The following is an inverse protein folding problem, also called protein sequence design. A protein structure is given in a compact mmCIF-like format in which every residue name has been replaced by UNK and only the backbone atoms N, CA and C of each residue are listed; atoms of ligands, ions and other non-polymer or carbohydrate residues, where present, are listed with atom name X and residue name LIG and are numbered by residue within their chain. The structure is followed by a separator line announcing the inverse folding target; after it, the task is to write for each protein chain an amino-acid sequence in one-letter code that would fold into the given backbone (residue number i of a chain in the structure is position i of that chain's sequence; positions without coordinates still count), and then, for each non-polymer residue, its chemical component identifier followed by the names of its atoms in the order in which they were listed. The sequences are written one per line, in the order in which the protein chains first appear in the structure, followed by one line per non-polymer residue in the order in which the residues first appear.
data_IF_604010136840
#
_entry.id   IF_604010136840
#
_cell.length_a   1.000
_cell.length_b   1.000
_cell.length_c   1.000
_cell.angle_alpha   90.00
_cell.angle_beta   90.00
_cell.angle_gamma   90.00
#
_symmetry.space_group_name_H-M   'P 1'
#
loop_
_entity.id
_entity.type
_entity.pdbx_description
1 polymer ?
#
# COMPACT_ATOMS: atom_id res chain seq x y z
N UNK A 1 3.16 -8.52 -13.07
CA UNK A 1 2.74 -7.60 -12.19
C UNK A 1 1.20 -7.48 -12.82
N UNK A 2 0.92 -8.33 -11.25
CA UNK A 2 -0.90 -8.48 -11.52
C UNK A 2 -1.25 -7.21 -11.03
N UNK A 3 -0.69 -6.89 -10.21
CA UNK A 3 -1.40 -5.69 -9.01
C UNK A 3 -2.23 -4.18 -10.29
N UNK A 4 -0.98 -4.00 -10.72
CA UNK A 4 -1.38 -2.47 -12.33
C UNK A 4 -2.78 -3.59 -13.06
N UNK A 5 -3.28 -4.41 -12.83
CA UNK A 5 -4.72 -4.46 -13.44
C UNK A 5 -5.77 -3.74 -12.86
N UNK A 6 -5.65 -3.22 -11.74
CA UNK A 6 -6.35 -3.03 -11.01
C UNK A 6 -6.77 -1.76 -11.37
N UNK A 7 -6.12 -0.57 -12.41
CA UNK A 7 -6.47 0.43 -13.51
C UNK A 7 -7.07 -0.05 -14.47
N UNK A 8 -7.26 -0.92 -15.04
CA UNK A 8 -8.33 -1.69 -16.00
C UNK A 8 -9.54 -1.77 -15.36
N UNK A 9 -10.08 -1.67 -14.21
CA UNK A 9 -11.35 -1.98 -13.29
C UNK A 9 -11.76 -0.73 -13.34
N UNK A 10 -12.21 -0.09 -14.42
CA UNK A 10 -13.08 1.08 -14.55
C UNK A 10 -14.70 0.87 -14.19
N UNK A 11 -14.78 0.00 -13.58
CA UNK A 11 -16.45 -0.15 -13.08
C UNK A 11 -16.08 0.11 -11.80
N UNK A 12 -15.45 0.91 -11.01
CA UNK A 12 -15.32 1.10 -9.61
C UNK A 12 -14.32 2.32 -9.85
N UNK A 13 -15.53 3.66 -9.27
CA UNK A 13 -14.72 4.82 -9.14
C UNK A 13 -13.03 5.54 -8.46
N UNK A 14 -13.15 4.30 -7.37
CA UNK A 14 -11.81 4.06 -6.37
C UNK A 14 -11.64 2.98 -5.84
N UNK A 15 -10.71 2.58 -5.57
CA UNK A 15 -9.90 0.67 -5.39
C UNK A 15 -9.08 1.22 -4.15
N UNK A 16 -9.15 0.74 -2.60
CA UNK A 16 -8.03 0.10 -2.25
C UNK A 16 -7.60 -1.01 -2.44
N UNK A 17 -6.33 -1.24 -2.38
CA UNK A 17 -5.59 -2.34 -2.45
C UNK A 17 -4.69 -2.67 -1.28
N UNK A 18 -4.56 -3.74 -0.87
CA UNK A 18 -3.78 -4.23 0.20
C UNK A 18 -3.08 -5.90 -0.16
N UNK A 19 -1.97 -6.06 0.47
CA UNK A 19 -1.39 -7.40 0.44
C UNK A 19 -2.29 -8.30 1.21
N UNK A 20 -2.00 -9.28 0.57
CA UNK A 20 -2.51 -10.46 1.25
C UNK A 20 -2.21 -10.86 2.54
N UNK A 21 -0.59 -10.79 3.24
CA UNK A 21 -0.52 -10.28 4.70
C UNK A 21 -0.83 -8.87 5.27
N UNK A 22 -2.39 -8.38 5.17
CA UNK A 22 -2.58 -7.56 5.51
C UNK A 22 -3.77 -8.04 6.40
N UNK A 23 -3.54 -7.37 7.81
CA UNK A 23 -4.57 -7.80 8.76
C UNK A 23 -5.55 -6.89 9.16
N UNK A 24 -6.76 -6.51 9.37
CA UNK A 24 -7.64 -5.58 9.68
C UNK A 24 -7.92 -6.08 11.01
N UNK A 25 -8.00 -4.74 11.69
CA UNK A 25 -8.54 -4.60 13.07
C UNK A 25 -9.70 -3.86 13.23
N UNK A 26 -9.96 -2.96 12.07
CA UNK A 26 -11.62 -2.20 12.03
C UNK A 26 -12.06 -2.09 10.35
N UNK A 27 -13.14 -1.39 10.52
CA UNK A 27 -13.57 -1.45 9.04
C UNK A 27 -12.40 -0.06 8.29
N UNK A 28 -12.65 -0.73 7.35
CA UNK A 28 -11.92 0.56 5.99
C UNK A 28 -12.58 1.51 5.14
N UNK A 29 -14.01 1.20 5.27
CA UNK A 29 -14.51 1.77 4.48
C UNK A 29 -14.23 3.70 3.78
N UNK A 30 -13.95 4.18 5.40
CA UNK A 30 -13.29 5.39 5.75
C UNK A 30 -12.21 5.72 5.25
N UNK A 31 -11.48 4.69 4.76
CA UNK A 31 -10.17 5.58 3.74
C UNK A 31 -10.39 6.42 2.50
N UNK A 32 -11.25 5.93 2.15
CA UNK A 32 -12.33 7.07 0.56
C UNK A 32 -12.20 8.57 1.12
N UNK A 33 -12.46 8.79 2.58
CA UNK A 33 -13.01 9.68 2.92
C UNK A 33 -11.70 10.60 3.35
N UNK A 34 -10.57 10.34 3.62
CA UNK A 34 -9.04 10.35 3.79
C UNK A 34 -8.94 11.41 2.53
N UNK A 35 -8.75 12.77 2.62
CA UNK A 35 -8.37 13.92 2.15
C UNK A 35 -7.21 13.60 1.13
N UNK A 36 -6.17 12.54 1.27
CA UNK A 36 -5.55 11.76 0.61
C UNK A 36 -5.66 10.99 -0.50
N UNK A 37 -6.95 10.43 -0.23
CA UNK A 37 -7.78 9.47 -1.12
C UNK A 37 -8.59 10.40 -2.40
N UNK A 38 -8.71 11.44 -2.46
CA UNK A 38 -9.39 11.95 -3.58
C UNK A 38 -8.29 12.63 -4.74
N UNK A 39 -9.41 12.45 -5.84
CA UNK A 39 -8.79 13.02 -7.28
C UNK A 39 -8.14 13.96 -7.38
N UNK A 40 -6.51 14.25 -8.21
CA UNK A 40 -6.18 15.51 -8.37
C UNK A 40 -5.73 15.25 -9.37
N UNK A 41 -5.75 16.98 -9.71
CA UNK A 41 -5.18 17.27 -11.12
C UNK A 41 -3.59 17.02 -11.69
N UNK A 42 -3.28 15.62 -13.43
CA UNK A 42 -2.30 15.96 -13.32
C UNK A 42 -1.53 16.95 -13.30
N UNK A 43 -0.49 17.41 -12.73
CA UNK A 43 0.26 18.51 -13.36
C UNK A 43 1.50 18.67 -14.84
N UNK A 44 1.74 20.14 -15.12
CA UNK A 44 2.25 20.15 -16.47
C UNK A 44 3.71 19.15 -16.19
N UNK A 45 3.84 18.35 -17.66
CA UNK A 45 5.12 17.69 -17.71
C UNK A 45 4.69 18.31 -19.14
N UNK A 46 6.37 17.90 -19.71
CA UNK A 46 6.74 18.03 -21.14
C UNK A 46 6.83 17.12 -21.39
N UNK A 47 6.28 16.48 -22.85
CA UNK A 47 6.42 15.12 -23.77
C UNK A 47 7.47 14.56 -23.99
N UNK A 48 8.89 14.33 -23.32
CA UNK A 48 10.44 14.41 -23.56
C UNK A 48 10.44 12.76 -23.59
N UNK A 49 9.48 12.46 -23.13
CA UNK A 49 9.60 10.52 -22.98
C UNK A 49 9.71 9.57 -24.07
N UNK A 50 9.00 9.96 -25.05
CA UNK A 50 7.75 8.74 -25.85
C UNK A 50 6.88 7.72 -25.31
N UNK A 51 6.35 8.38 -23.94
CA UNK A 51 5.23 7.99 -23.03
C UNK A 51 3.86 8.18 -23.95
N UNK A 52 2.75 7.44 -23.60
CA UNK A 52 1.71 8.10 -23.85
C UNK A 52 1.00 9.23 -22.89
N UNK A 53 0.33 10.09 -23.49
CA UNK A 53 -0.07 11.13 -22.52
C UNK A 53 -0.52 10.49 -21.40
N UNK A 54 -0.40 11.42 -20.38
CA UNK A 54 -0.61 11.13 -18.84
C UNK A 54 -2.04 11.66 -18.75
N UNK A 55 -2.89 11.13 -17.68
CA UNK A 55 -4.27 11.05 -18.18
C UNK A 55 -4.24 12.77 -17.13
N UNK A 56 -5.66 13.24 -17.39
CA UNK A 56 -5.99 14.56 -16.55
C UNK A 56 -6.20 14.88 -15.30
N UNK A 57 -6.77 13.62 -14.96
CA UNK A 57 -6.55 13.28 -13.34
C UNK A 57 -6.52 12.31 -12.65
N UNK A 58 -5.77 11.77 -11.47
CA UNK A 58 -5.83 10.38 -10.98
C UNK A 58 -5.73 10.52 -9.20
N UNK A 59 -5.72 9.28 -8.91
CA UNK A 59 -5.13 9.54 -7.73
C UNK A 59 -4.45 7.96 -7.44
N UNK A 60 -3.70 8.59 -6.64
CA UNK A 60 -2.51 7.40 -5.83
C UNK A 60 -2.48 8.11 -4.40
N UNK A 61 -2.57 7.77 -3.56
CA UNK A 61 -2.60 7.34 -2.16
C UNK A 61 -1.99 6.41 -0.95
N UNK A 62 -1.40 6.37 -0.04
CA UNK A 62 -0.23 5.53 0.61
C UNK A 62 -0.23 5.87 1.84
N UNK A 63 1.05 4.79 1.79
CA UNK A 63 1.81 5.20 3.05
C UNK A 63 3.60 4.90 3.10
N UNK A 64 4.39 5.75 3.75
CA UNK A 64 5.55 5.56 3.65
C UNK A 64 6.11 4.25 5.10
N UNK A 65 7.13 3.65 4.51
CA UNK A 65 7.63 2.29 5.32
C UNK A 65 8.48 3.16 6.55
N UNK A 66 7.80 2.59 7.71
CA UNK A 66 8.68 2.82 8.29
C UNK A 66 9.60 2.05 9.01
N UNK A 67 10.97 2.56 10.26
CA UNK A 67 12.20 1.46 10.37
C UNK A 67 11.39 0.36 11.38
N UNK A 68 10.87 0.39 12.47
CA UNK A 68 10.26 -0.69 12.84
C UNK A 68 9.79 -0.34 14.04
N UNK A 69 9.09 -1.53 15.13
CA UNK A 69 8.19 -1.08 16.13
C UNK A 69 8.34 -0.15 17.38
N UNK A 70 9.43 0.37 17.11
CA UNK A 70 9.92 1.65 18.18
C UNK A 70 9.49 2.94 17.22
N UNK A 71 8.66 3.39 17.73
CA UNK A 71 7.62 4.48 16.92
C UNK A 71 6.72 5.02 18.00
N UNK A 72 6.42 6.07 17.60
CA UNK A 72 5.65 7.08 18.05
C UNK A 72 3.95 6.88 17.10
N UNK A 73 3.12 7.21 17.99
CA UNK A 73 1.72 6.92 17.16
C UNK A 73 0.87 7.91 17.17
N UNK A 74 0.91 9.19 15.35
CA UNK A 74 0.73 8.28 14.32
C UNK A 74 2.33 8.60 14.16
N UNK A 75 3.36 8.07 13.62
CA UNK A 75 4.75 7.80 13.24
C UNK A 75 5.27 9.46 12.47
N UNK A 76 6.37 9.65 13.38
CA UNK A 76 6.74 10.90 13.02
C UNK A 76 7.81 10.70 11.87
N UNK A 77 8.14 12.00 10.84
CA UNK A 77 9.23 12.33 9.72
C UNK A 77 10.45 10.93 10.32
N UNK A 78 10.88 11.24 11.48
CA UNK A 78 12.07 10.45 11.94
C UNK A 78 11.55 8.90 12.03
N UNK A 79 10.68 8.21 12.09
CA UNK A 79 10.52 6.79 11.91
C UNK A 79 10.09 6.58 10.24
N UNK A 80 10.56 7.33 9.89
CA UNK A 80 10.04 6.71 7.96
C UNK A 80 11.02 6.71 7.87
N UNK A 81 11.18 5.08 7.22
CA UNK A 81 12.91 4.34 6.37
C UNK A 81 13.20 5.10 5.67
N UNK A 82 12.43 5.66 4.81
CA UNK A 82 12.72 6.37 3.43
C UNK A 82 11.70 7.39 3.11
N UNK A 83 12.10 8.70 3.40
CA UNK A 83 11.28 9.36 2.93
C UNK A 83 10.63 9.65 1.47
N UNK A 84 9.47 9.71 0.85
CA UNK A 84 9.29 9.97 -0.48
C UNK A 84 8.96 8.34 -1.11
N UNK A 85 8.94 7.65 0.22
CA UNK A 85 9.30 5.45 -0.46
C UNK A 85 8.27 4.89 0.10
N UNK A 86 6.79 5.57 -0.48
CA UNK A 86 5.24 4.50 -0.59
C UNK A 86 5.76 3.29 -0.64
N UNK A 87 5.02 2.06 0.23
CA UNK A 87 5.14 0.50 0.21
C UNK A 87 3.53 0.70 -0.87
N UNK A 88 3.87 -0.05 -1.51
CA UNK A 88 2.94 -0.82 -2.56
C UNK A 88 1.94 -2.02 -1.76
N UNK A 89 1.75 -2.17 -0.72
CA UNK A 89 1.33 -2.80 0.29
C UNK A 89 -0.47 -2.30 0.64
N UNK A 90 -0.51 -1.53 0.63
CA UNK A 90 -1.59 -0.40 1.24
C UNK A 90 -1.72 0.58 0.23
N UNK A 91 -2.65 1.21 -0.76
CA UNK A 91 -2.91 2.45 -1.09
C UNK A 91 -3.60 1.81 -2.26
N UNK A 92 -4.95 3.63 -2.12
CA UNK A 92 -5.71 3.15 -2.94
C UNK A 92 -5.71 4.34 -4.20
N UNK A 93 -6.28 3.86 -4.95
CA UNK A 93 -6.09 4.29 -6.26
C UNK A 93 -7.32 4.88 -7.44
N UNK A 94 -7.19 5.46 -8.50
CA UNK A 94 -8.60 5.35 -9.55
C UNK A 94 -8.33 4.91 -10.32
N UNK A 95 -9.18 3.61 -10.57
CA UNK A 95 -8.44 2.98 -12.22
C UNK A 95 -9.01 4.04 -13.20
N UNK A 96 -7.90 4.03 -14.43
CA UNK A 96 -7.82 4.90 -15.58
C UNK A 96 -6.99 4.10 -16.52
N UNK A 97 -7.73 3.87 -17.90
CA UNK A 97 -7.23 2.73 -19.07
C UNK A 97 -5.61 3.94 -19.41
N UNK A 98 -6.05 4.98 -19.31
CA UNK A 98 -4.61 5.58 -19.83
C UNK A 98 -4.01 6.03 -18.69
N UNK A 99 -3.68 5.90 -17.54
CA UNK A 99 -2.71 5.38 -16.52
C UNK A 99 -1.90 3.98 -16.79
N UNK A 100 -3.03 3.20 -16.94
CA UNK A 100 -2.77 1.78 -17.25
C UNK A 100 -1.62 1.61 -18.58
N UNK A 101 -1.92 2.30 -19.45
CA UNK A 101 -0.66 2.85 -20.62
C UNK A 101 -0.19 3.08 -20.37
N UNK A 102 0.03 4.65 -19.80
CA UNK A 102 1.18 4.63 -19.06
C UNK A 102 2.33 3.85 -18.20
N UNK A 103 1.52 3.44 -17.41
CA UNK A 103 2.38 2.90 -16.36
C UNK A 103 2.91 1.35 -17.61
N UNK A 104 2.12 0.58 -18.51
CA UNK A 104 2.96 -0.25 -19.31
C UNK A 104 3.62 0.13 -20.44
N UNK A 105 3.95 1.70 -20.71
CA UNK A 105 5.31 2.15 -21.84
C UNK A 105 6.66 1.51 -20.58
N UNK A 106 6.17 1.83 -19.46
CA UNK A 106 7.57 1.43 -18.67
C UNK A 106 7.88 0.34 -18.55
N UNK A 107 7.24 -1.04 -18.83
CA UNK A 107 7.25 -1.98 -19.05
C UNK A 107 7.59 -2.85 -20.46
N UNK A 108 7.75 -2.06 -21.54
CA UNK A 108 7.59 -2.50 -22.51
C UNK A 108 9.16 -1.95 -23.73
N UNK A 109 9.88 -1.11 -22.92
CA UNK A 109 11.11 -0.69 -23.21
C UNK A 109 12.32 -1.32 -22.61
N UNK A 110 13.19 -1.48 -22.79
CA UNK A 110 14.66 -2.53 -22.79
C UNK A 110 15.51 -1.40 -21.93
N UNK A 111 14.89 -0.81 -21.31
CA UNK A 111 16.34 0.24 -20.56
C UNK A 111 15.84 0.03 -19.21
N UNK A 112 16.68 0.90 -18.70
CA UNK A 112 17.22 0.94 -16.98
C UNK A 112 15.70 2.22 -16.46
N UNK A 113 15.37 2.44 -16.82
CA UNK A 113 14.04 3.55 -16.53
C UNK A 113 13.23 3.44 -15.42
N UNK A 114 13.06 2.42 -14.57
CA UNK A 114 13.41 1.49 -13.36
C UNK A 114 14.02 0.39 -12.54
N UNK A 115 13.60 0.41 -11.66
CA UNK A 115 14.38 -0.55 -11.06
C UNK A 115 13.21 -1.53 -10.75
N UNK A 116 13.58 -2.81 -11.01
CA UNK A 116 13.20 -3.64 -11.23
C UNK A 116 13.14 -4.97 -9.52
N UNK A 117 13.74 -4.59 -8.93
CA UNK A 117 13.36 -5.11 -7.78
C UNK A 117 12.25 -4.68 -7.10
N UNK A 118 11.24 -5.26 -6.46
CA UNK A 118 9.96 -4.45 -6.07
C UNK A 118 9.47 -3.77 -7.41
N UNK A 119 9.05 -4.85 -8.30
CA UNK A 119 7.96 -3.99 -9.75
C UNK A 119 7.84 -2.55 -9.40
N UNK A 120 6.32 -3.48 -8.67
CA UNK A 120 5.36 -2.54 -8.75
C UNK A 120 5.62 -1.66 -7.65
N UNK A 121 6.24 -1.27 -6.38
CA UNK A 121 6.76 -0.73 -5.75
C UNK A 121 7.35 0.80 -6.65
N UNK A 122 8.41 -0.17 -6.45
CA UNK A 122 9.77 1.36 -7.73
C UNK A 122 8.82 1.69 -9.05
N UNK A 123 7.99 0.93 -9.87
CA UNK A 123 7.50 1.71 -11.32
C UNK A 123 6.44 2.76 -10.32
N UNK A 124 5.71 2.39 -9.35
CA UNK A 124 4.71 3.50 -8.79
C UNK A 124 5.77 4.48 -8.36
N UNK A 125 6.49 4.66 -7.68
CA UNK A 125 7.34 5.29 -7.17
C UNK A 125 8.14 6.38 -8.37
N UNK A 126 8.53 5.66 -9.15
CA UNK A 126 9.13 6.28 -10.61
C UNK A 126 7.85 7.31 -11.21
N UNK A 127 6.97 6.85 -11.29
CA UNK A 127 5.85 7.65 -12.01
C UNK A 127 5.02 8.52 -11.05
N UNK A 128 5.03 8.58 -9.89
CA UNK A 128 4.41 9.44 -8.46
C UNK A 128 5.22 10.07 -7.67
N UNK A 129 6.18 10.19 -8.35
CA UNK A 129 7.85 10.75 -7.24
C UNK A 129 7.25 11.94 -7.10
N UNK A 130 6.91 12.76 -5.76
CA UNK A 130 6.68 14.05 -5.33
C UNK A 130 7.19 15.04 -6.08
N UNK A 131 8.05 15.14 -6.82
CA UNK A 131 8.77 16.43 -7.61
C UNK A 131 7.86 16.22 -9.21
N UNK A 132 7.31 15.51 -8.94
CA UNK A 132 6.80 14.61 -10.97
C UNK A 132 5.65 15.80 -11.23
N UNK A 133 4.94 15.25 -11.94
CA UNK A 133 3.45 15.54 -12.33
C UNK A 133 2.45 15.22 -11.90
N UNK A 134 2.19 13.94 -11.00
CA UNK A 134 1.04 13.06 -10.84
C UNK A 134 1.69 12.33 -9.22
N UNK A 135 1.80 13.49 -8.05
CA UNK A 135 2.80 12.95 -7.02
C UNK A 135 1.71 12.37 -6.30
N UNK A 136 2.25 10.72 -5.64
CA UNK A 136 1.11 10.39 -4.78
C UNK A 136 0.94 11.02 -3.52
N UNK A 137 -0.16 10.49 -2.22
CA UNK A 137 -0.50 11.31 -1.43
C UNK A 137 -0.38 10.73 -0.32
N UNK A 138 0.16 11.21 0.93
CA UNK A 138 0.33 10.26 2.24
C UNK A 138 -1.31 10.16 2.48
N UNK A 139 -1.30 8.90 3.52
CA UNK A 139 -2.55 8.68 3.59
C UNK A 139 -2.67 9.13 5.44
N UNK A 140 -3.00 8.99 6.37
CA UNK A 140 -3.29 9.42 7.71
C UNK A 140 -2.48 7.80 7.58
N UNK A 141 -1.81 7.73 8.72
CA UNK A 141 -1.01 6.46 9.30
C UNK A 141 -2.45 5.62 10.11
N UNK A 142 -2.62 6.31 10.72
CA UNK A 142 -3.73 5.84 11.37
C UNK A 142 -4.76 4.59 10.60
N UNK A 143 -4.44 4.27 8.96
CA UNK A 143 -4.99 2.99 8.27
C UNK A 143 -4.50 2.27 8.04
N UNK A 144 -3.09 2.01 8.15
CA UNK A 144 -2.08 1.31 7.81
C UNK A 144 -0.84 1.25 8.73
N UNK A 145 -0.51 0.38 9.21
CA UNK A 145 1.08 0.48 9.66
C UNK A 145 1.67 -1.08 9.64
N UNK A 146 3.34 -0.97 8.86
CA UNK A 146 3.63 -2.25 8.83
C UNK A 146 4.81 -2.04 10.22
N UNK A 147 4.93 -3.10 10.44
CA UNK A 147 5.96 -3.05 12.24
C UNK A 147 4.90 -2.38 13.04
N UNK A 148 3.94 -2.99 13.43
CA UNK A 148 3.38 -2.29 14.55
C UNK A 148 3.65 -2.49 15.77
N UNK A 149 3.04 -1.58 16.87
CA UNK A 149 3.46 -1.78 18.12
C UNK A 149 2.26 -1.59 18.99
N UNK A 150 2.40 -1.96 20.65
CA UNK A 150 0.64 -1.71 21.10
C UNK A 150 0.15 -0.40 20.97
N UNK A 151 0.98 -0.01 21.04
CA UNK A 151 0.21 1.68 21.16
C UNK A 151 -0.58 1.43 20.13
N UNK A 152 0.05 1.17 18.71
CA UNK A 152 -0.80 1.49 17.70
C UNK A 152 -2.42 1.43 17.72
N UNK A 153 -1.69 -0.41 18.24
CA UNK A 153 -3.52 -0.85 18.53
C UNK A 153 -4.44 0.01 19.82
N UNK A 154 -3.89 0.19 20.67
CA UNK A 154 -3.89 0.91 21.70
C UNK A 154 -5.01 2.41 20.89
N UNK A 155 -4.30 2.88 19.95
CA UNK A 155 -4.65 3.87 19.33
C UNK A 155 -5.98 3.94 18.15
N UNK A 156 -6.04 2.93 18.03
CA UNK A 156 -7.23 2.34 16.59
C UNK A 156 -6.69 2.25 15.69
N UNK A 157 -5.46 1.72 15.92
CA UNK A 157 -5.12 1.72 13.78
C UNK A 157 -5.66 0.48 13.47
N UNK A 158 -6.27 0.87 11.79
CA UNK A 158 -7.55 0.16 11.36
C UNK A 158 -6.97 -0.69 10.62
N UNK A 159 -5.15 -1.00 9.93
CA UNK A 159 -4.62 -2.58 9.70
C UNK A 159 -3.64 -2.07 9.53
N UNK A 160 -2.93 -3.25 9.80
CA UNK A 160 -1.61 -3.56 9.95
C UNK A 160 -0.87 -5.01 8.49
N UNK A 161 0.40 -4.36 7.88
CA UNK A 161 0.54 -4.83 7.27
C UNK A 161 2.13 -5.86 7.78
N UNK A 162 1.68 -6.94 8.34
CA UNK A 162 2.51 -8.25 8.88
C UNK A 162 2.62 -9.43 8.64
N UNK A 163 3.45 -10.24 8.45
CA UNK A 163 3.65 -11.72 8.70
C UNK A 163 2.97 -12.43 9.49
N UNK A 164 2.31 -12.84 10.10
CA UNK A 164 1.76 -13.86 11.24
C UNK A 164 3.03 -15.03 11.60
N UNK A 165 3.56 -15.30 10.75
CA UNK A 165 4.55 -15.95 10.57
C UNK A 165 6.01 -16.05 11.14
N UNK A 166 6.74 -14.41 11.26
CA UNK A 166 7.36 -14.01 11.47
C UNK A 166 7.42 -13.04 12.27
N UNK A 167 8.51 -12.70 13.68
CA UNK A 167 7.73 -11.68 14.32
C UNK A 167 8.78 -11.09 14.42
N UNK A 168 10.46 -11.01 13.84
CA UNK A 168 11.46 -10.32 13.91
C UNK A 168 11.55 -9.40 14.39
N UNK A 169 10.64 -8.32 14.00
CA UNK A 169 10.86 -6.81 13.84
C UNK A 169 10.02 -6.04 15.02
N UNK A 170 9.35 -7.02 15.71
CA UNK A 170 8.16 -6.93 16.69
C UNK A 170 8.66 -6.23 17.87
N UNK A 171 9.55 -5.58 18.15
CA UNK A 171 10.50 -5.57 19.34
C UNK A 171 9.84 -5.11 20.48
N UNK A 172 9.79 -6.07 21.70
CA UNK A 172 9.56 -5.63 23.13
C UNK A 172 7.60 -5.77 23.07
N UNK A 173 6.87 -5.82 21.87
CA UNK A 173 5.09 -5.82 21.92
C UNK A 173 4.47 -7.07 21.50
N UNK A 174 4.57 -7.78 23.00
CA UNK A 174 3.82 -9.06 22.90
C UNK A 174 2.71 -8.97 23.05
N UNK A 175 1.89 -8.25 23.22
CA UNK A 175 0.78 -8.25 22.67
C UNK A 175 0.09 -8.37 21.21
N UNK A 176 1.19 -7.95 20.34
CA UNK A 176 0.97 -7.71 18.90
C UNK A 176 1.04 -8.87 18.52
N UNK A 177 2.40 -9.50 18.96
CA UNK A 177 2.75 -10.82 18.66
C UNK A 177 1.44 -11.63 18.81
N UNK A 178 1.24 -11.67 20.20
CA UNK A 178 0.05 -13.10 20.57
C UNK A 178 -1.10 -13.18 19.80
N UNK A 179 -1.46 -11.85 19.45
CA UNK A 179 -2.94 -11.07 18.88
C UNK A 179 -3.10 -11.83 17.41
N UNK A 180 -1.24 -11.61 16.45
CA UNK A 180 -0.78 -12.17 15.25
C UNK A 180 -0.86 -13.79 14.96
N UNK A 181 -0.24 -14.07 15.97
CA UNK A 181 -0.57 -15.86 15.86
C UNK A 181 -1.81 -16.03 16.55
N UNK A 182 -2.92 -15.50 17.17
CA UNK A 182 -4.06 -15.72 17.83
C UNK A 182 -4.82 -15.60 15.78
N UNK A 183 -4.50 -15.39 15.27
CA UNK A 183 -5.29 -14.77 14.08
C UNK A 183 -4.54 -15.87 13.19
N UNK A 184 -3.35 -16.72 13.37
CA UNK A 184 -3.29 -17.70 12.29
C UNK A 184 -3.61 -19.09 12.59
N UNK A 185 -3.58 -19.38 13.73
CA UNK A 185 -4.37 -20.45 14.92
C UNK A 185 -5.59 -20.48 14.39
N UNK A 186 -6.58 -19.39 14.77
CA UNK A 186 -8.04 -19.27 14.06
C UNK A 186 -8.13 -19.65 12.50
N UNK A 187 -7.41 -19.01 11.56
CA UNK A 187 -7.53 -19.66 10.31
C UNK A 187 -7.34 -21.12 9.65
N UNK A 188 -5.87 -21.27 10.81
CA UNK A 188 -5.57 -22.95 10.64
C UNK A 188 -6.37 -23.87 11.36
N UNK A 189 -7.01 -23.20 12.33
CA UNK A 189 -8.23 -24.35 12.76
C UNK A 189 -9.74 -24.09 12.22
N UNK A 190 -9.58 -23.51 11.79
CA UNK A 190 -10.90 -23.85 11.09
C UNK A 190 -10.63 -24.52 9.65
N UNK A 191 -10.06 -24.39 8.72
CA UNK A 191 -9.38 -25.39 7.69
C UNK A 191 -8.99 -26.90 8.43
N UNK A 192 -8.22 -27.27 9.18
CA UNK A 192 -8.44 -28.37 9.74
C UNK A 192 -9.28 -28.87 9.84
N UNK A 193 -10.42 -28.59 10.77
CA UNK A 193 -11.72 -29.03 11.16
C UNK A 193 -12.54 -28.62 9.52
N UNK A 194 -12.38 -28.12 8.56
CA UNK A 194 -13.21 -28.26 7.17
C UNK A 194 -13.17 -29.62 6.62
N UNK A 195 -11.60 -29.60 6.07
CA UNK A 195 -10.84 -31.11 5.95
C UNK A 195 -11.18 -32.32 6.69
N UNK A 196 -11.21 -32.67 8.16
CA UNK A 196 -11.58 -33.57 9.02
C UNK A 196 -13.59 -33.73 8.54
N UNK A 197 -14.00 -32.64 8.17
CA UNK A 197 -15.51 -32.96 7.66
C UNK A 197 -15.73 -33.14 6.36
N UNK A 198 -14.91 -33.07 5.62
CA UNK A 198 -15.49 -33.08 4.37
C UNK A 198 -14.31 -33.63 2.93
N UNK A 199 -13.29 -34.17 3.98
CA UNK A 199 -12.38 -34.97 3.03
C UNK A 199 -12.85 -36.61 3.97
#
# INVERSE_FOLDING_TARGET
MTKLRVFEMTQYERILVLDGDSMLLHPLDGVFDDPAAQLQGTGTHKDEDGHPPMPSTYLLAGLSEIHDSNHDFPPAKKDIKTPGYMNAGFFVCAPSKEMFEYYRSFLIVEDTRFNSEYMEQNLLRTVHGWDGPMPWKELDYKWNIREPNENDFEKGVVSVHEKYWDHGTIHGNQKVVDWLESRRWEMKGWYDAYDQLFD
#
